data_IF_180819123233
#
_entry.id   IF_180819123233
#
_cell.length_a   1.000
_cell.length_b   1.000
_cell.length_c   1.000
_cell.angle_alpha   90.00
_cell.angle_beta   90.00
_cell.angle_gamma   90.00
#
_symmetry.space_group_name_H-M   'P 1'
#
loop_
_entity.id
_entity.type
_entity.pdbx_description
1 polymer ?
#
# COMPACT_ATOMS: atom_id res chain seq x y z
N UNK A 1 -2.43 -11.61 -11.02
CA UNK A 1 -1.12 -11.32 -11.19
C UNK A 1 -0.62 -10.30 -11.02
N UNK A 2 -1.30 -9.48 -11.91
CA UNK A 2 -0.74 -8.20 -11.61
C UNK A 2 -1.12 -6.97 -10.55
N UNK A 3 -1.75 -7.80 -10.09
CA UNK A 3 -2.35 -7.07 -8.24
C UNK A 3 -1.33 -7.70 -7.65
N UNK A 4 -1.10 -8.90 -7.95
CA UNK A 4 0.12 -9.59 -6.61
C UNK A 4 1.69 -8.88 -6.86
N UNK A 5 1.69 -8.23 -8.02
CA UNK A 5 2.91 -7.78 -8.45
C UNK A 5 3.51 -6.41 -7.97
N UNK A 6 1.88 -5.66 -8.04
CA UNK A 6 1.59 -4.19 -7.16
C UNK A 6 1.76 -4.24 -5.57
N UNK A 7 1.36 -5.55 -5.26
CA UNK A 7 1.49 -6.27 -3.97
C UNK A 7 3.11 -5.83 -3.41
N UNK A 8 3.83 -6.92 -4.41
CA UNK A 8 5.19 -7.14 -3.84
C UNK A 8 6.10 -5.98 -4.08
N UNK A 9 5.47 -5.21 -5.22
CA UNK A 9 6.43 -3.75 -4.96
C UNK A 9 5.98 -2.89 -4.06
N UNK A 10 5.10 -2.91 -3.66
CA UNK A 10 4.20 -2.09 -2.07
C UNK A 10 5.64 -2.32 -1.25
N UNK A 11 4.98 -3.69 -0.88
CA UNK A 11 6.14 -4.06 0.16
C UNK A 11 7.51 -4.05 0.04
N UNK A 12 8.31 -4.11 -1.01
CA UNK A 12 9.45 -3.43 -1.45
C UNK A 12 9.67 -2.21 -0.65
N UNK A 13 8.54 -1.07 -1.38
CA UNK A 13 8.97 0.02 -1.39
C UNK A 13 9.20 0.21 0.31
N UNK A 14 7.69 -0.37 1.06
CA UNK A 14 7.81 -0.06 2.55
C UNK A 14 9.00 -0.39 3.27
N UNK A 15 9.64 -1.29 3.06
CA UNK A 15 10.34 -1.84 3.38
C UNK A 15 11.88 -1.08 3.15
N UNK A 16 11.91 -0.55 2.40
CA UNK A 16 13.09 0.51 2.03
C UNK A 16 12.65 2.00 1.98
N UNK A 17 11.75 2.08 2.94
CA UNK A 17 11.35 3.45 3.36
C UNK A 17 10.61 4.25 2.41
N UNK A 18 10.60 4.30 1.57
CA UNK A 18 10.19 4.68 0.42
C UNK A 18 8.33 4.37 0.28
N UNK A 19 7.75 5.29 1.30
CA UNK A 19 5.95 5.01 2.02
C UNK A 19 5.27 5.28 0.60
N UNK A 20 5.46 6.61 -0.02
CA UNK A 20 4.83 6.74 -1.02
C UNK A 20 4.73 6.22 -2.23
N UNK A 21 5.58 5.76 -2.34
CA UNK A 21 5.72 4.73 -3.79
C UNK A 21 4.75 3.48 -3.71
N UNK A 22 4.77 2.74 -2.49
CA UNK A 22 4.13 2.29 -1.76
C UNK A 22 2.62 1.99 -1.39
N UNK A 23 2.60 3.30 -1.64
CA UNK A 23 0.74 3.80 -1.23
C UNK A 23 0.15 3.64 -2.89
N UNK A 24 1.07 4.49 -3.74
CA UNK A 24 1.22 4.45 -5.22
C UNK A 24 0.54 3.39 -5.59
N UNK A 25 1.69 1.70 -5.14
CA UNK A 25 1.31 0.87 -5.97
C UNK A 25 -0.04 -0.03 -4.80
N UNK A 26 -0.43 0.01 -4.14
CA UNK A 26 -1.62 -0.65 -3.70
C UNK A 26 -2.30 0.23 -4.12
N UNK A 27 -2.68 1.60 -4.46
CA UNK A 27 -4.00 2.26 -5.22
C UNK A 27 -4.18 1.43 -6.54
N UNK A 28 -2.70 1.66 -6.90
CA UNK A 28 -3.09 0.82 -8.49
C UNK A 28 -3.79 -0.74 -8.24
N UNK A 29 -3.31 -1.70 -7.81
CA UNK A 29 -4.19 -2.73 -7.16
C UNK A 29 -5.68 -2.45 -6.87
N UNK A 30 -5.84 -1.79 -5.80
CA UNK A 30 -7.12 -1.56 -5.80
C UNK A 30 -8.27 -1.23 -6.66
N UNK A 31 -7.26 -0.45 -7.73
CA UNK A 31 -8.32 -0.59 -9.28
C UNK A 31 -8.26 -1.39 -9.62
N UNK A 32 -7.30 -2.06 -9.89
CA UNK A 32 -7.60 -3.40 -10.76
C UNK A 32 -8.16 -4.64 -10.03
N UNK A 33 -8.67 -4.39 -8.17
CA UNK A 33 -9.23 -5.58 -7.61
C UNK A 33 -10.89 -5.05 -8.20
N UNK A 34 -11.38 -3.76 -8.86
CA UNK A 34 -12.65 -3.47 -8.73
C UNK A 34 -13.53 -3.90 -8.00
N UNK A 35 -14.57 -5.18 -7.96
CA UNK A 35 -15.67 -5.47 -7.20
C UNK A 35 -15.59 -6.31 -6.17
N UNK A 36 -14.24 -6.63 -5.94
CA UNK A 36 -13.22 -7.40 -5.27
C UNK A 36 -13.62 -7.23 -3.44
N UNK A 37 -14.59 -7.49 -2.67
CA UNK A 37 -14.45 -6.42 -1.43
C UNK A 37 -13.58 -7.38 -0.56
N UNK A 38 -13.27 -8.16 -0.75
CA UNK A 38 -12.39 -9.02 0.65
C UNK A 38 -10.91 -8.08 0.05
N UNK A 39 -10.55 -8.50 -0.98
CA UNK A 39 -9.15 -7.60 -1.77
C UNK A 39 -9.56 -6.21 -1.55
N UNK A 40 -9.86 -5.31 -1.66
CA UNK A 40 -10.45 -3.92 -1.71
C UNK A 40 -10.20 -3.69 0.00
N UNK A 41 -10.60 -4.62 0.77
CA UNK A 41 -10.44 -4.34 2.28
C UNK A 41 -9.20 -4.56 2.88
N UNK A 42 -8.30 -5.26 2.21
CA UNK A 42 -7.12 -5.54 2.93
C UNK A 42 -5.93 -5.01 1.75
N UNK A 43 -6.18 -4.35 0.43
CA UNK A 43 -5.66 -3.30 0.49
C UNK A 43 -5.95 -1.72 1.25
N UNK A 44 -6.80 -1.27 1.31
CA UNK A 44 -7.14 -0.37 1.92
C UNK A 44 -6.52 -0.02 3.39
N UNK A 45 -6.45 -1.42 3.89
CA UNK A 45 -6.29 -1.81 5.31
C UNK A 45 -4.27 -1.26 5.31
N UNK A 46 -3.90 -1.83 4.31
CA UNK A 46 -2.67 -1.76 4.26
C UNK A 46 -1.99 -0.17 3.87
N UNK A 47 -2.83 0.51 3.07
CA UNK A 47 -2.76 1.96 3.04
C UNK A 47 -2.57 2.36 3.94
N UNK A 48 -3.51 2.47 4.80
CA UNK A 48 -3.71 2.83 5.72
C UNK A 48 -2.79 2.97 6.83
N UNK A 49 -2.56 1.76 7.47
CA UNK A 49 -1.14 1.04 8.17
C UNK A 49 0.05 2.16 7.63
N UNK A 50 0.40 1.66 6.33
CA UNK A 50 1.42 2.35 5.51
C UNK A 50 1.68 4.46 5.72
N UNK A 51 0.76 4.96 5.59
CA UNK A 51 -0.07 5.83 6.45
C UNK A 51 0.10 6.52 7.28
N UNK A 52 -0.16 5.41 8.53
CA UNK A 52 0.13 6.17 9.84
C UNK A 52 1.48 5.92 10.30
N UNK A 53 2.28 4.71 9.46
CA UNK A 53 3.78 4.74 9.68
C UNK A 53 4.29 5.74 9.42
N UNK A 54 4.09 6.21 8.05
CA UNK A 54 4.87 7.55 7.60
C UNK A 54 4.20 9.41 8.67
N UNK A 55 3.41 8.53 8.70
CA UNK A 55 2.59 10.21 9.89
C UNK A 55 3.35 9.72 11.32
N UNK A 56 3.67 8.48 11.58
CA UNK A 56 4.28 8.28 13.03
C UNK A 56 6.21 9.18 12.74
N UNK A 57 6.73 8.42 11.65
CA UNK A 57 8.15 9.27 11.16
C UNK A 57 8.11 10.23 11.11
N UNK A 58 7.38 11.24 10.69
CA UNK A 58 7.22 12.42 10.18
C UNK A 58 7.44 13.41 11.74
N UNK A 59 6.64 13.16 12.70
CA UNK A 59 6.45 13.12 13.93
C UNK A 59 7.77 13.43 14.71
N UNK A 60 8.53 12.12 14.55
CA UNK A 60 9.60 12.19 15.54
C UNK A 60 11.19 13.28 14.14
N UNK A 61 11.30 13.50 13.22
CA UNK A 61 11.64 14.73 12.92
C UNK A 61 11.61 15.95 12.59
#
# INVERSE_FOLDING_TARGET
KIISLHQSRAEYFYLTGNYDRAIEHLRYALELAGNNFQLNEVLQTKIENIFDTKEELKDFS
#
